data_IF_110364900621
#
_entry.id   IF_110364900621
#
_cell.length_a   1.000
_cell.length_b   1.000
_cell.length_c   1.000
_cell.angle_alpha   90.00
_cell.angle_beta   90.00
_cell.angle_gamma   90.00
#
_symmetry.space_group_name_H-M   'P 1'
#
loop_
_entity.id
_entity.type
_entity.pdbx_description
1 polymer ?
#
# COMPACT_ATOMS: atom_id res chain seq x y z
N UNK A 1 -20.60 6.17 27.16
CA UNK A 1 -20.28 6.19 28.92
C UNK A 1 -20.90 7.57 28.93
N UNK A 2 -21.75 7.61 30.93
CA UNK A 2 -22.13 8.35 31.42
C UNK A 2 -21.28 8.95 31.91
N UNK A 3 -20.93 10.75 31.32
CA UNK A 3 -20.61 12.10 32.05
C UNK A 3 -21.21 12.31 33.52
N UNK A 4 -19.82 11.93 34.83
CA UNK A 4 -19.95 12.17 35.81
C UNK A 4 -19.27 12.80 36.84
N UNK A 5 -19.50 13.14 38.03
CA UNK A 5 -18.97 14.04 38.65
C UNK A 5 -18.05 13.43 39.24
N UNK A 6 -16.59 13.84 40.44
CA UNK A 6 -16.46 13.41 41.48
C UNK A 6 -17.61 13.16 42.24
N UNK A 7 -17.57 12.06 43.25
CA UNK A 7 -18.54 11.93 44.30
C UNK A 7 -17.30 12.38 45.56
N UNK A 8 -18.76 13.23 46.42
CA UNK A 8 -17.59 13.85 47.93
C UNK A 8 -17.93 12.52 49.19
N UNK A 9 -16.96 12.25 48.99
CA UNK A 9 -16.50 11.02 50.35
C UNK A 9 -16.52 11.58 51.91
N UNK A 10 -17.57 12.54 52.36
CA UNK A 10 -17.81 13.15 53.98
C UNK A 10 -17.85 11.93 54.70
N UNK A 11 -17.94 12.63 56.28
CA UNK A 11 -18.14 12.00 57.31
C UNK A 11 -19.20 11.27 57.60
N UNK A 12 -19.81 10.52 58.05
CA UNK A 12 -20.98 9.94 58.04
C UNK A 12 -21.66 9.70 57.35
N UNK A 13 -20.89 9.83 55.82
CA UNK A 13 -21.85 8.91 54.77
C UNK A 13 -22.36 7.29 54.95
N UNK A 14 -23.61 7.38 54.72
CA UNK A 14 -24.00 5.85 54.54
C UNK A 14 -23.98 5.49 53.17
N UNK A 15 -23.14 4.30 52.80
CA UNK A 15 -23.40 3.70 51.48
C UNK A 15 -24.06 3.29 50.60
N UNK A 16 -23.98 3.35 49.59
CA UNK A 16 -25.34 2.79 48.54
C UNK A 16 -24.88 2.72 47.43
N UNK A 17 -25.54 1.55 46.55
CA UNK A 17 -24.84 1.14 45.38
C UNK A 17 -24.16 2.16 44.61
N UNK A 18 -25.27 3.59 44.17
CA UNK A 18 -25.13 4.38 43.15
C UNK A 18 -23.66 5.36 43.59
N UNK A 19 -23.22 5.37 45.08
CA UNK A 19 -21.86 5.66 45.50
C UNK A 19 -20.62 5.14 44.86
N UNK A 20 -20.98 3.80 44.41
CA UNK A 20 -20.16 2.58 43.74
C UNK A 20 -20.19 2.88 42.54
N UNK A 21 -20.87 2.92 42.06
CA UNK A 21 -21.31 2.85 40.43
C UNK A 21 -20.85 4.55 39.91
N UNK A 22 -21.55 5.68 40.49
CA UNK A 22 -20.82 7.08 39.96
C UNK A 22 -19.20 6.87 40.32
N UNK A 23 -19.02 6.65 41.46
CA UNK A 23 -17.60 6.31 41.35
C UNK A 23 -16.30 5.61 40.13
N UNK A 24 -17.32 4.67 39.95
CA UNK A 24 -16.56 3.81 38.92
C UNK A 24 -16.95 4.84 37.18
N UNK A 25 -18.02 4.79 37.06
CA UNK A 25 -18.58 6.19 35.83
C UNK A 25 -17.66 7.34 35.72
N UNK A 26 -17.16 7.41 36.81
CA UNK A 26 -16.35 9.04 36.78
C UNK A 26 -15.29 8.46 36.51
N UNK A 27 -13.92 7.44 36.84
CA UNK A 27 -13.48 6.66 36.43
C UNK A 27 -13.14 6.58 35.06
N UNK A 28 -14.06 5.91 34.58
CA UNK A 28 -15.04 5.23 32.90
C UNK A 28 -14.56 6.52 32.13
N UNK A 29 -15.55 7.08 32.74
CA UNK A 29 -16.00 8.51 31.73
C UNK A 29 -14.24 9.59 31.61
N UNK A 30 -13.36 9.80 32.95
CA UNK A 30 -12.10 10.08 32.74
C UNK A 30 -10.84 9.55 31.80
N UNK A 31 -10.95 8.44 31.53
CA UNK A 31 -10.20 6.99 31.07
C UNK A 31 -10.82 7.48 29.69
N UNK A 32 -12.10 7.57 28.84
CA UNK A 32 -12.60 7.62 27.75
C UNK A 32 -12.08 9.65 27.69
N UNK A 33 -12.25 9.99 28.20
CA UNK A 33 -11.87 11.87 28.06
C UNK A 33 -10.39 11.85 27.57
N UNK A 34 -9.51 10.82 28.65
CA UNK A 34 -8.29 11.11 28.34
C UNK A 34 -7.69 10.15 27.09
N UNK A 35 -7.81 9.03 26.67
CA UNK A 35 -8.07 8.12 25.73
C UNK A 35 -8.41 9.04 24.10
N UNK A 36 -9.47 9.83 24.57
CA UNK A 36 -9.46 10.69 22.85
C UNK A 36 -8.89 11.84 22.87
N UNK A 37 -8.19 12.67 24.17
CA UNK A 37 -7.07 13.34 24.19
C UNK A 37 -5.88 13.63 23.66
N UNK A 38 -5.73 11.98 23.28
CA UNK A 38 -4.42 11.13 22.86
C UNK A 38 -4.70 10.82 21.68
N UNK A 39 -5.49 10.10 21.16
CA UNK A 39 -6.02 10.53 19.87
C UNK A 39 -7.26 10.04 19.67
N UNK A 40 -7.86 10.92 18.02
CA UNK A 40 -9.58 11.31 18.38
C UNK A 40 -10.51 9.76 17.81
N UNK A 41 -9.75 8.81 16.92
CA UNK A 41 -10.12 7.84 16.55
C UNK A 41 -9.87 6.66 17.53
N UNK A 42 -9.62 6.99 18.98
CA UNK A 42 -9.21 5.73 20.20
C UNK A 42 -9.98 4.38 20.16
N UNK A 43 -10.94 3.90 19.17
CA UNK A 43 -11.75 2.94 19.21
C UNK A 43 -11.89 2.32 17.38
N UNK A 44 -12.74 1.30 17.79
CA UNK A 44 -12.43 0.13 16.68
C UNK A 44 -12.31 -1.29 17.26
N UNK A 45 -11.95 -2.07 15.62
CA UNK A 45 -11.62 -2.93 16.05
C UNK A 45 -9.90 -3.65 16.45
N UNK A 46 -9.15 -4.27 17.34
CA UNK A 46 -8.44 -4.61 17.69
C UNK A 46 -8.07 -6.35 17.11
N UNK A 47 -9.18 -7.16 17.37
CA UNK A 47 -8.36 -8.26 16.87
C UNK A 47 -10.03 -9.19 16.50
N UNK A 48 -10.29 -9.82 15.63
CA UNK A 48 -11.58 -10.58 15.09
C UNK A 48 -11.05 -11.60 14.77
N UNK A 49 -11.51 -12.87 15.17
CA UNK A 49 -11.77 -14.17 14.46
C UNK A 49 -13.03 -14.98 14.59
N UNK A 50 -13.31 -15.26 13.32
CA UNK A 50 -14.68 -15.87 12.82
C UNK A 50 -14.20 -17.33 12.58
N UNK A 51 -15.32 -18.18 12.72
CA UNK A 51 -15.27 -19.58 12.78
C UNK A 51 -15.41 -19.97 11.03
N UNK A 52 -14.37 -20.69 10.36
CA UNK A 52 -14.68 -20.74 8.89
C UNK A 52 -15.22 -21.90 8.52
N UNK A 53 -15.15 -22.77 9.61
CA UNK A 53 -16.08 -24.06 9.67
C UNK A 53 -17.74 -23.62 9.45
N UNK A 54 -17.75 -23.24 10.47
CA UNK A 54 -18.92 -22.70 10.77
C UNK A 54 -19.94 -22.14 9.59
N UNK A 55 -19.09 -21.17 9.18
CA UNK A 55 -19.33 -19.96 7.86
C UNK A 55 -19.10 -20.64 6.58
N UNK A 56 -18.95 -22.00 6.67
CA UNK A 56 -18.90 -22.70 5.04
C UNK A 56 -20.30 -23.50 5.23
N UNK A 57 -21.13 -23.79 6.37
CA UNK A 57 -21.65 -24.79 6.69
C UNK A 57 -23.09 -23.41 6.95
N UNK A 58 -22.88 -22.07 6.80
CA UNK A 58 -23.99 -21.55 6.49
C UNK A 58 -24.36 -20.80 7.98
N UNK A 59 -23.00 -20.72 8.78
CA UNK A 59 -23.46 -19.64 10.36
C UNK A 59 -22.31 -18.97 10.29
N UNK A 60 -22.65 -17.78 11.02
CA UNK A 60 -21.28 -16.83 11.08
C UNK A 60 -21.44 -17.01 12.70
N UNK A 61 -20.54 -17.53 12.83
CA UNK A 61 -19.87 -17.66 14.40
C UNK A 61 -18.56 -17.16 14.97
N UNK A 62 -18.37 -16.60 15.87
CA UNK A 62 -17.07 -15.73 15.96
C UNK A 62 -16.48 -16.39 16.99
N UNK A 63 -15.38 -16.85 16.90
CA UNK A 63 -14.25 -17.56 18.02
C UNK A 63 -13.65 -16.58 19.11
N UNK A 64 -13.02 -15.38 18.76
CA UNK A 64 -12.57 -13.92 19.41
C UNK A 64 -12.79 -13.15 18.81
N UNK A 65 -13.11 -11.70 19.51
CA UNK A 65 -13.34 -10.65 19.55
C UNK A 65 -12.81 -9.77 20.43
N UNK A 66 -11.95 -8.64 19.75
CA UNK A 66 -11.57 -7.59 20.85
C UNK A 66 -11.95 -6.39 19.93
N UNK A 67 -12.40 -5.62 20.29
CA UNK A 67 -13.25 -4.36 20.27
C UNK A 67 -13.07 -2.58 21.13
N UNK A 68 -12.98 -1.66 21.05
CA UNK A 68 -13.58 -0.53 21.77
C UNK A 68 -14.40 0.13 20.44
N UNK A 69 -15.83 0.20 21.00
CA UNK A 69 -16.71 1.18 21.16
C UNK A 69 -16.49 2.44 21.05
N UNK A 70 -17.57 3.17 19.94
CA UNK A 70 -17.34 4.71 19.98
C UNK A 70 -17.50 5.43 21.36
N UNK A 71 -18.33 5.06 22.06
CA UNK A 71 -18.63 5.22 23.65
C UNK A 71 -17.46 5.39 24.46
N UNK A 72 -16.29 4.51 23.92
CA UNK A 72 -15.30 4.36 24.59
C UNK A 72 -15.27 2.86 25.53
N UNK A 73 -16.31 1.72 25.00
CA UNK A 73 -16.70 0.86 26.13
C UNK A 73 -15.37 -0.38 25.30
N UNK A 74 -14.63 -1.14 26.81
CA UNK A 74 -14.41 -2.35 25.66
C UNK A 74 -14.91 -3.86 25.44
N UNK A 75 -14.84 -4.45 24.95
CA UNK A 75 -15.34 -5.31 24.56
C UNK A 75 -14.30 -6.29 24.20
N UNK A 76 -14.22 -7.48 25.23
CA UNK A 76 -13.19 -8.65 25.24
C UNK A 76 -13.65 -10.03 25.18
N UNK A 77 -14.13 -10.58 24.26
CA UNK A 77 -14.70 -12.09 24.39
C UNK A 77 -13.75 -13.36 23.33
N UNK A 78 -13.97 -14.09 24.37
CA UNK A 78 -14.48 -15.02 25.07
C UNK A 78 -13.92 -15.13 26.67
N UNK A 79 -13.04 -13.69 27.17
CA UNK A 79 -12.07 -13.83 28.19
C UNK A 79 -13.10 -12.78 29.13
N UNK A 80 -13.35 -11.57 28.73
CA UNK A 80 -13.88 -11.28 29.90
C UNK A 80 -15.76 -11.24 29.74
N UNK A 81 -16.15 -11.54 28.36
CA UNK A 81 -17.48 -11.26 28.08
C UNK A 81 -17.67 -12.56 27.41
N UNK A 82 -18.80 -12.77 26.88
CA UNK A 82 -19.42 -13.80 26.14
C UNK A 82 -19.31 -13.19 24.97
N UNK A 83 -19.03 -14.19 23.66
CA UNK A 83 -19.07 -13.96 22.13
C UNK A 83 -20.59 -14.03 22.20
N UNK A 84 -20.87 -13.09 21.05
CA UNK A 84 -22.21 -13.09 20.41
C UNK A 84 -22.81 -14.01 19.63
N UNK A 85 -24.09 -14.14 19.57
CA UNK A 85 -25.09 -15.54 19.17
C UNK A 85 -24.47 -15.80 18.18
N UNK A 86 -24.26 -16.45 17.55
CA UNK A 86 -24.46 -17.36 16.33
C UNK A 86 -25.70 -16.96 15.53
N UNK A 87 -25.35 -16.40 14.21
CA UNK A 87 -26.29 -16.12 12.87
C UNK A 87 -26.11 -16.78 11.79
N UNK A 88 -27.58 -17.30 11.42
CA UNK A 88 -27.86 -18.31 10.91
C UNK A 88 -27.93 -17.42 8.98
N UNK A 89 -26.75 -17.63 8.27
CA UNK A 89 -26.94 -16.58 6.99
C UNK A 89 -28.23 -17.49 6.18
N UNK A 90 -28.24 -18.55 5.96
CA UNK A 90 -29.01 -19.73 5.01
C UNK A 90 -30.39 -19.06 5.09
N UNK A 91 -31.31 -18.99 6.20
CA UNK A 91 -32.16 -17.99 6.71
C UNK A 91 -32.34 -16.61 6.31
N UNK A 92 -31.18 -15.87 6.15
CA UNK A 92 -31.36 -14.26 5.95
C UNK A 92 -31.70 -14.05 5.11
N UNK A 93 -33.02 -13.38 4.56
CA UNK A 93 -33.72 -12.50 3.39
C UNK A 93 -32.27 -11.87 2.99
N UNK A 94 -32.02 -10.89 3.96
CA UNK A 94 -31.10 -9.46 3.59
C UNK A 94 -29.70 -10.14 2.80
N UNK A 95 -29.26 -11.60 2.95
CA UNK A 95 -28.22 -12.09 2.48
C UNK A 95 -28.58 -13.19 1.11
N UNK A 96 -29.61 -13.29 0.65
CA UNK A 96 -29.95 -13.60 -0.33
C UNK A 96 -30.20 -12.62 -1.42
N UNK A 97 -30.49 -11.62 -1.06
CA UNK A 97 -30.87 -10.41 -2.05
C UNK A 97 -29.46 -9.47 -2.28
N UNK A 98 -28.79 -9.38 -0.97
CA UNK A 98 -27.26 -8.60 -1.36
C UNK A 98 -26.73 -9.35 -1.94
N UNK A 99 -26.01 -10.79 -1.97
CA UNK A 99 -25.17 -11.52 -2.50
C UNK A 99 -23.53 -10.83 -1.55
N UNK A 100 -23.65 -9.34 -1.10
CA UNK A 100 -22.93 -9.18 0.45
C UNK A 100 -23.49 -8.48 1.34
N UNK A 101 -22.88 -8.85 2.65
CA UNK A 101 -23.52 -7.78 3.64
C UNK A 101 -22.13 -7.47 5.45
N UNK A 102 -22.54 -6.61 5.22
CA UNK A 102 -21.82 -6.07 6.57
C UNK A 102 -21.89 -6.17 7.93
N UNK A 103 -21.84 -6.66 8.55
CA UNK A 103 -21.82 -7.31 10.17
C UNK A 103 -21.27 -6.11 10.87
N UNK A 104 -22.45 -5.75 12.04
CA UNK A 104 -21.66 -4.50 13.09
C UNK A 104 -21.95 -5.29 14.14
N UNK A 105 -20.92 -5.20 15.01
CA UNK A 105 -20.91 -5.28 16.08
C UNK A 105 -21.80 -4.24 17.16
N UNK A 106 -22.84 -4.58 17.98
CA UNK A 106 -23.60 -3.50 18.65
C UNK A 106 -23.92 -3.96 19.79
N UNK A 107 -24.21 -2.91 20.82
CA UNK A 107 -25.03 -3.18 22.08
C UNK A 107 -25.58 -1.79 22.47
N UNK A 108 -26.80 -2.02 23.62
CA UNK A 108 -27.40 -1.08 23.93
C UNK A 108 -26.65 -0.14 24.76
N UNK A 109 -26.69 1.53 24.27
CA UNK A 109 -26.12 2.70 25.01
C UNK A 109 -26.29 2.61 26.45
N UNK A 110 -25.65 2.78 27.14
CA UNK A 110 -25.75 3.03 28.80
C UNK A 110 -26.33 4.24 28.95
N UNK A 111 -27.60 4.05 29.94
CA UNK A 111 -29.04 5.09 29.91
C UNK A 111 -28.65 5.45 31.62
N UNK A 112 -28.80 6.76 31.49
CA UNK A 112 -28.62 7.42 32.86
C UNK A 112 -29.76 7.09 33.69
N UNK A 113 -30.82 6.95 33.69
CA UNK A 113 -31.89 6.29 34.29
C UNK A 113 -32.44 4.91 34.62
N UNK A 114 -31.23 4.36 34.69
CA UNK A 114 -31.28 3.19 34.98
C UNK A 114 -31.80 1.49 33.58
N UNK A 115 -32.24 0.83 33.88
CA UNK A 115 -32.63 -0.49 32.98
C UNK A 115 -31.41 -0.74 32.15
N UNK A 116 -30.25 -1.15 32.72
CA UNK A 116 -29.10 -1.63 32.30
C UNK A 116 -28.43 -2.66 31.68
N UNK A 117 -29.65 -3.42 32.85
CA UNK A 117 -29.16 -5.14 33.27
C UNK A 117 -29.88 -5.88 33.12
N UNK A 118 -30.31 -7.11 32.45
CA UNK A 118 -30.66 -7.93 32.18
C UNK A 118 -30.85 -9.18 33.21
N UNK A 119 -31.28 -10.47 33.47
CA UNK A 119 -30.87 -11.81 33.83
C UNK A 119 -29.63 -12.27 33.78
N UNK A 120 -29.64 -12.24 32.08
CA UNK A 120 -29.17 -13.10 31.32
C UNK A 120 -28.57 -12.30 29.95
N UNK A 121 -27.66 -13.02 28.89
CA UNK A 121 -27.70 -12.59 27.78
C UNK A 121 -29.09 -12.24 27.19
N UNK A 122 -29.76 -13.16 26.86
CA UNK A 122 -30.58 -13.23 26.10
C UNK A 122 -31.93 -12.30 26.45
N UNK A 123 -31.81 -12.04 27.78
CA UNK A 123 -32.73 -10.76 28.20
C UNK A 123 -32.18 -9.42 28.17
N UNK A 124 -30.95 -9.80 28.15
CA UNK A 124 -30.65 -8.17 27.92
C UNK A 124 -30.75 -7.68 26.25
N UNK A 125 -30.32 -8.66 25.48
CA UNK A 125 -30.52 -8.63 24.03
C UNK A 125 -29.61 -7.51 23.73
N UNK A 126 -30.25 -6.84 22.45
CA UNK A 126 -29.96 -5.20 22.55
C UNK A 126 -30.25 -4.05 23.21
N UNK A 127 -31.46 -4.09 24.04
CA UNK A 127 -32.33 -3.55 25.36
C UNK A 127 -31.66 -3.19 26.73
N UNK A 128 -30.71 -3.53 26.60
CA UNK A 128 -29.47 -3.46 28.12
C UNK A 128 -28.25 -3.68 27.51
N UNK A 129 -27.85 -2.97 28.63
CA UNK A 129 -25.74 -2.88 27.96
C UNK A 129 -25.19 -4.12 28.39
N UNK A 130 -25.85 -4.65 29.92
CA UNK A 130 -25.01 -5.70 30.68
C UNK A 130 -26.23 -6.77 30.94
N UNK A 131 -25.72 -8.16 31.39
CA UNK A 131 -26.63 -8.90 31.87
C UNK A 131 -25.35 -9.82 32.80
N UNK A 132 -25.82 -10.25 34.13
CA UNK A 132 -25.38 -10.91 35.54
C UNK A 132 -24.77 -11.94 34.76
N UNK A 133 -23.99 -12.04 35.42
CA UNK A 133 -22.69 -13.42 35.87
C UNK A 133 -22.30 -13.57 37.06
N UNK A 134 -22.18 -14.88 37.55
CA UNK A 134 -22.02 -15.15 39.23
C UNK A 134 -20.64 -15.88 38.78
N UNK A 135 -19.28 -15.86 39.18
CA UNK A 135 -18.08 -16.42 38.69
C UNK A 135 -17.67 -16.27 40.63
N UNK A 136 -16.64 -17.23 40.80
CA UNK A 136 -16.20 -17.62 42.00
C UNK A 136 -15.21 -16.44 41.92
N UNK A 137 -14.82 -15.76 43.43
CA UNK A 137 -13.91 -14.62 43.40
C UNK A 137 -13.00 -15.30 44.39
N UNK A 138 -11.76 -15.75 44.26
CA UNK A 138 -10.38 -16.06 45.35
C UNK A 138 -9.95 -14.66 46.59
N UNK A 139 -10.19 -14.69 47.24
CA UNK A 139 -9.18 -13.97 48.26
C UNK A 139 -7.43 -13.68 47.77
N UNK A 140 -7.39 -12.79 47.07
CA UNK A 140 -6.12 -12.62 46.76
C UNK A 140 -5.34 -12.07 47.66
N UNK A 141 -5.43 -11.64 48.78
CA UNK A 141 -4.41 -10.11 49.89
C UNK A 141 -4.36 -11.54 50.98
N UNK A 142 -5.48 -12.30 51.42
CA UNK A 142 -5.64 -13.01 52.71
C UNK A 142 -5.69 -14.47 52.18
N UNK A 143 -6.55 -15.75 53.45
CA UNK A 143 -6.48 -16.80 52.89
C UNK A 143 -7.75 -17.18 53.68
N UNK A 144 -8.81 -16.19 52.91
CA UNK A 144 -10.08 -16.05 53.27
C UNK A 144 -10.49 -17.20 52.38
N UNK A 145 -11.57 -17.93 52.28
CA UNK A 145 -12.23 -18.67 51.25
C UNK A 145 -13.07 -18.15 50.27
N UNK A 146 -12.81 -18.42 49.03
CA UNK A 146 -13.64 -18.01 47.77
C UNK A 146 -15.05 -17.77 48.22
N UNK A 147 -15.42 -16.66 47.47
CA UNK A 147 -16.95 -15.95 47.48
C UNK A 147 -17.48 -16.05 46.28
N UNK A 148 -18.50 -16.06 46.30
CA UNK A 148 -19.38 -15.94 44.70
C UNK A 148 -19.67 -14.71 44.31
N UNK A 149 -19.14 -13.78 43.26
CA UNK A 149 -19.55 -12.81 42.69
C UNK A 149 -20.48 -12.68 41.89
N UNK A 150 -21.68 -11.55 41.72
CA UNK A 150 -21.67 -10.87 40.82
C UNK A 150 -21.30 -10.15 39.76
N UNK A 151 -21.08 -10.22 38.99
CA UNK A 151 -20.59 -9.61 37.77
C UNK A 151 -21.59 -9.34 36.59
N UNK A 152 -20.81 -8.21 36.20
CA UNK A 152 -21.32 -7.20 34.66
C UNK A 152 -20.86 -7.91 33.35
N UNK A 153 -21.47 -8.87 32.90
CA UNK A 153 -21.14 -8.91 31.30
C UNK A 153 -21.39 -8.11 30.22
N UNK A 154 -21.32 -7.39 29.38
CA UNK A 154 -21.54 -6.74 28.26
C UNK A 154 -22.37 -7.71 26.87
N UNK A 155 -23.68 -7.31 26.83
CA UNK A 155 -24.42 -8.12 25.85
C UNK A 155 -24.10 -7.32 24.46
N UNK A 156 -23.13 -8.15 23.87
CA UNK A 156 -23.12 -7.56 22.13
C UNK A 156 -23.71 -8.76 21.40
N UNK A 157 -24.47 -8.19 20.22
CA UNK A 157 -24.72 -8.66 19.24
C UNK A 157 -24.74 -8.47 17.66
N UNK A 158 -24.43 -9.44 16.41
CA UNK A 158 -23.90 -9.29 15.31
C UNK A 158 -25.34 -8.92 15.15
N UNK A 159 -25.07 -7.50 14.00
CA UNK A 159 -26.05 -6.95 13.63
C UNK A 159 -25.96 -6.48 12.29
N UNK A 160 -26.93 -7.03 11.32
CA UNK A 160 -26.68 -6.63 9.86
C UNK A 160 -26.88 -5.29 9.31
N UNK A 161 -26.05 -4.62 8.29
CA UNK A 161 -26.11 -3.24 8.08
C UNK A 161 -27.71 -2.73 7.38
N UNK A 162 -28.41 -3.62 6.76
CA UNK A 162 -29.78 -3.29 6.81
C UNK A 162 -30.84 -3.09 8.24
N UNK A 163 -30.36 -3.62 8.71
CA UNK A 163 -31.10 -3.93 10.04
C UNK A 163 -30.87 -2.38 10.94
N UNK A 164 -31.70 -1.67 11.56
CA UNK A 164 -31.94 -0.46 12.04
C UNK A 164 -31.18 -0.47 12.78
N UNK A 165 -29.65 -0.13 13.51
CA UNK A 165 -28.91 -0.13 14.18
C UNK A 165 -28.44 1.24 14.80
N UNK A 166 -28.73 2.56 13.99
CA UNK A 166 -28.01 3.67 14.59
C UNK A 166 -28.29 4.32 15.88
N UNK A 167 -29.37 3.67 16.81
CA UNK A 167 -29.34 4.35 18.22
C UNK A 167 -28.50 3.39 18.84
N UNK A 168 -27.89 2.37 18.72
CA UNK A 168 -27.39 1.13 19.30
C UNK A 168 -25.77 2.18 19.64
N UNK A 169 -24.64 1.75 20.29
CA UNK A 169 -23.40 2.08 20.39
C UNK A 169 -22.75 1.08 19.76
N UNK A 170 -22.15 0.91 18.20
CA UNK A 170 -22.10 -0.05 17.57
C UNK A 170 -20.71 0.14 16.45
N UNK A 171 -20.18 -1.01 15.57
CA UNK A 171 -19.10 -0.78 14.93
C UNK A 171 -18.98 -1.68 13.53
N UNK A 172 -18.84 -1.32 12.24
CA UNK A 172 -18.98 -2.31 11.58
C UNK A 172 -17.65 -3.18 11.58
N UNK A 173 -17.60 -4.46 11.50
CA UNK A 173 -16.73 -5.32 11.95
C UNK A 173 -16.31 -6.22 10.93
N UNK A 174 -17.31 -7.25 9.76
CA UNK A 174 -16.71 -8.02 8.95
C UNK A 174 -17.73 -7.62 7.58
N UNK A 175 -16.92 -7.97 6.45
CA UNK A 175 -18.06 -8.45 5.30
C UNK A 175 -17.83 -9.78 5.48
N UNK A 176 -19.61 -10.48 5.06
CA UNK A 176 -19.40 -11.59 4.09
C UNK A 176 -20.02 -11.68 3.05
N UNK A 177 -19.57 -12.03 2.00
CA UNK A 177 -19.84 -12.62 0.49
C UNK A 177 -20.43 -13.51 -0.10
N UNK A 178 -21.32 -14.13 -1.31
CA UNK A 178 -21.16 -15.37 -1.64
C UNK A 178 -19.90 -15.95 -2.65
N UNK A 179 -19.21 -16.60 -2.20
CA UNK A 179 -18.60 -17.22 -3.49
C UNK A 179 -19.52 -17.36 -4.49
N UNK A 180 -18.35 -17.74 -5.83
CA UNK A 180 -19.35 -17.95 -7.00
C UNK A 180 -19.81 -19.51 -7.07
N UNK A 181 -19.22 -20.22 -5.77
CA UNK A 181 -19.52 -21.97 -5.60
C UNK A 181 -20.65 -21.51 -4.71
N UNK A 182 -21.25 -20.14 -4.37
CA UNK A 182 -22.40 -20.06 -3.41
C UNK A 182 -22.36 -20.56 -1.95
N UNK A 183 -20.73 -20.69 -1.55
CA UNK A 183 -20.63 -20.65 -0.20
C UNK A 183 -20.42 -18.94 0.41
N UNK A 184 -20.76 -19.12 1.80
CA UNK A 184 -20.51 -18.11 2.42
C UNK A 184 -18.69 -17.86 2.84
N UNK A 185 -17.99 -16.52 2.36
CA UNK A 185 -16.62 -16.30 2.61
C UNK A 185 -16.74 -15.10 3.27
N UNK A 186 -15.32 -14.96 3.88
CA UNK A 186 -15.47 -13.14 4.42
C UNK A 186 -14.05 -12.32 3.06
N UNK A 187 -15.30 -11.10 3.01
CA UNK A 187 -14.38 -10.49 1.99
C UNK A 187 -13.29 -9.91 2.77
N UNK A 188 -11.70 -10.60 2.52
CA UNK A 188 -10.60 -10.42 2.56
C UNK A 188 -10.33 -8.78 2.40
N UNK A 189 -11.15 -8.09 1.49
CA UNK A 189 -11.13 -6.61 1.04
C UNK A 189 -11.68 -5.47 2.03
N UNK A 190 -12.69 -6.00 2.82
CA UNK A 190 -12.91 -5.27 3.83
C UNK A 190 -12.21 -4.86 4.78
N UNK A 191 -12.06 -3.60 5.02
CA UNK A 191 -11.14 -2.87 5.76
C UNK A 191 -11.91 -2.42 7.05
N UNK A 192 -11.86 -3.05 8.40
CA UNK A 192 -13.25 -2.20 9.64
C UNK A 192 -12.62 -1.07 10.21
N UNK A 193 -13.25 -0.36 10.62
CA UNK A 193 -12.17 1.05 11.60
C UNK A 193 -11.89 0.04 12.73
N UNK A 194 -10.51 0.31 12.72
CA UNK A 194 -9.74 -0.52 13.34
C UNK A 194 -7.75 0.39 14.79
N UNK A 195 -8.15 0.36 15.70
CA UNK A 195 -6.88 1.03 16.37
C UNK A 195 -5.55 0.49 16.05
N UNK A 196 -5.61 -0.66 15.48
CA UNK A 196 -4.39 -0.89 15.07
C UNK A 196 -4.10 -1.53 13.62
N UNK A 197 -2.74 -1.18 12.58
CA UNK A 197 -2.67 -1.61 11.35
C UNK A 197 -2.75 -3.28 10.91
N UNK A 198 -2.57 -4.04 12.21
CA UNK A 198 -3.08 -5.50 12.65
C UNK A 198 -3.91 -5.67 12.91
N UNK A 199 -5.40 -4.91 12.84
CA UNK A 199 -6.81 -5.10 13.11
C UNK A 199 -7.16 -5.88 11.54
N UNK A 200 -6.39 -5.05 10.51
CA UNK A 200 -6.98 -5.50 9.39
C UNK A 200 -5.52 -6.18 8.54
N UNK A 201 -5.88 -7.53 8.04
CA UNK A 201 -4.98 -8.26 7.05
C UNK A 201 -4.60 -7.22 5.78
N UNK A 202 -5.66 -6.99 5.19
CA UNK A 202 -5.46 -6.30 3.85
C UNK A 202 -4.82 -4.96 4.15
N UNK A 203 -5.06 -4.23 5.07
CA UNK A 203 -3.64 -2.99 5.18
C UNK A 203 -2.32 -4.01 5.61
N UNK A 204 -2.26 -4.47 6.34
CA UNK A 204 -0.81 -5.68 6.76
C UNK A 204 0.00 -5.34 5.14
N UNK A 205 -0.79 -6.59 4.34
CA UNK A 205 -0.85 -7.11 3.38
C UNK A 205 -0.55 -5.80 2.09
N UNK A 206 -1.59 -4.82 1.93
CA UNK A 206 -1.47 -4.03 1.20
C UNK A 206 -0.17 -2.95 1.57
N UNK A 207 0.14 -2.71 2.64
CA UNK A 207 1.54 -2.52 3.04
C UNK A 207 3.02 -3.28 2.99
N UNK A 208 3.11 -4.49 2.95
CA UNK A 208 4.03 -5.64 2.44
C UNK A 208 4.54 -5.42 0.86
N UNK A 209 3.14 -5.36 -0.19
CA UNK A 209 3.39 -5.25 -1.35
C UNK A 209 3.96 -4.07 -1.56
N UNK A 210 3.10 -3.10 -1.38
CA UNK A 210 3.79 -1.71 -1.28
C UNK A 210 5.21 -1.53 -1.18
N UNK A 211 5.57 -2.57 0.14
CA UNK A 211 7.54 -1.98 0.16
C UNK A 211 7.96 -2.82 -0.58
N UNK A 212 7.96 -3.89 -1.13
CA UNK A 212 8.33 -4.45 -1.92
C UNK A 212 8.26 -3.93 -3.94
N UNK A 213 7.29 -2.97 -4.08
CA UNK A 213 7.40 -2.20 -4.98
C UNK A 213 8.63 -1.24 -4.80
N UNK A 214 8.07 -0.81 -3.79
CA UNK A 214 9.13 0.42 -3.76
C UNK A 214 10.33 0.08 -3.41
N UNK A 215 11.01 -1.06 -2.86
CA UNK A 215 12.31 -1.63 -2.83
C UNK A 215 12.67 -1.76 -4.19
N UNK A 216 12.01 -2.34 -5.08
CA UNK A 216 12.20 -3.05 -6.39
C UNK A 216 12.30 -1.62 -7.23
N UNK A 217 11.48 -0.71 -7.48
CA UNK A 217 11.83 1.02 -7.79
C UNK A 217 13.22 1.51 -7.06
N UNK A 218 13.79 1.76 -6.29
CA UNK A 218 14.77 1.71 -5.17
C UNK A 218 16.09 1.31 -5.59
N UNK A 219 16.13 0.14 -6.08
CA UNK A 219 17.08 -0.93 -6.37
C UNK A 219 17.32 -1.02 -8.07
N UNK A 220 16.11 -0.29 -9.10
CA UNK A 220 16.04 0.19 -10.60
C UNK A 220 17.43 1.30 -10.40
N UNK A 221 16.91 2.34 -9.59
CA UNK A 221 16.61 3.73 -9.50
C UNK A 221 18.37 3.78 -9.13
N UNK A 222 18.90 2.78 -8.22
CA UNK A 222 20.28 3.39 -7.94
C UNK A 222 21.32 2.14 -8.54
N UNK A 223 20.99 1.15 -9.61
CA UNK A 223 20.89 0.82 -10.50
C UNK A 223 21.93 1.38 -11.45
N UNK A 224 21.14 2.85 -11.80
CA UNK A 224 21.29 3.46 -12.72
C UNK A 224 22.03 4.69 -12.14
N UNK A 225 22.88 4.39 -11.52
CA UNK A 225 23.34 5.61 -10.87
C UNK A 225 25.10 5.17 -11.56
N UNK A 226 25.53 6.39 -11.63
CA UNK A 226 27.25 6.42 -11.39
C UNK A 226 27.89 6.52 -10.26
N UNK A 227 28.93 5.62 -10.37
CA UNK A 227 29.49 5.47 -9.31
C UNK A 227 31.08 5.73 -9.74
N UNK A 228 31.41 6.69 -9.81
CA UNK A 228 32.95 7.23 -10.81
C UNK A 228 33.86 6.64 -9.54
N UNK A 229 33.46 6.39 -8.48
CA UNK A 229 34.64 6.00 -7.10
C UNK A 229 33.81 5.34 -6.37
N UNK A 230 34.65 4.34 -5.38
CA UNK A 230 33.84 3.70 -5.11
C UNK A 230 33.08 4.16 -3.96
N UNK A 231 31.67 3.84 -3.76
CA UNK A 231 30.82 4.44 -2.48
C UNK A 231 30.32 6.12 -2.87
N UNK A 232 30.59 6.69 -4.18
CA UNK A 232 30.70 8.25 -3.87
C UNK A 232 29.47 8.16 -5.22
N UNK A 233 28.00 8.27 -5.29
CA UNK A 233 27.26 8.59 -6.71
C UNK A 233 27.25 10.16 -6.58
N UNK A 234 27.58 10.61 -7.90
CA UNK A 234 27.34 11.91 -8.45
C UNK A 234 25.92 11.91 -9.31
N UNK A 235 25.54 12.64 -9.14
CA UNK A 235 24.22 13.25 -10.24
C UNK A 235 24.70 14.73 -10.59
N UNK A 236 24.15 14.59 -11.95
CA UNK A 236 24.43 15.60 -12.77
C UNK A 236 22.90 16.51 -13.05
N UNK A 237 22.82 17.79 -13.85
CA UNK A 237 21.29 18.40 -13.93
C UNK A 237 20.64 17.56 -14.26
N UNK A 238 21.17 16.83 -15.33
CA UNK A 238 20.26 15.81 -16.59
C UNK A 238 19.19 14.71 -14.92
N UNK A 239 20.21 14.29 -14.01
CA UNK A 239 19.60 13.15 -13.37
C UNK A 239 18.51 13.76 -12.26
N UNK A 240 18.39 15.28 -12.01
CA UNK A 240 17.08 15.81 -11.35
C UNK A 240 16.12 15.37 -10.66
N UNK A 241 15.11 14.42 -12.19
CA UNK A 241 14.45 13.85 -12.12
C UNK A 241 14.25 12.56 -11.17
N UNK A 242 15.36 11.79 -11.69
CA UNK A 242 15.80 10.50 -11.00
C UNK A 242 16.08 10.63 -9.70
N UNK A 243 16.95 11.30 -9.33
CA UNK A 243 17.25 12.11 -7.93
C UNK A 243 16.18 12.14 -7.02
N UNK A 244 15.25 13.01 -7.64
CA UNK A 244 14.15 12.96 -6.74
C UNK A 244 13.33 11.92 -6.17
N UNK A 245 12.74 11.19 -7.36
CA UNK A 245 12.74 9.94 -7.43
C UNK A 245 12.87 8.94 -6.20
N UNK A 246 14.30 9.20 -6.59
CA UNK A 246 14.67 8.02 -5.51
C UNK A 246 15.06 8.68 -3.65
N UNK A 247 14.93 9.96 -3.71
CA UNK A 247 14.90 10.36 -2.42
C UNK A 247 13.23 9.99 -2.40
N UNK A 248 12.51 10.47 -2.61
CA UNK A 248 10.96 9.84 -2.79
C UNK A 248 10.68 8.80 -2.19
N UNK A 249 10.71 7.87 -2.97
CA UNK A 249 10.87 6.25 -2.91
C UNK A 249 11.65 6.12 -1.64
N UNK A 250 12.88 5.90 -0.92
CA UNK A 250 14.23 5.81 0.16
C UNK A 250 13.27 6.46 1.39
N UNK A 251 12.98 7.78 1.70
CA UNK A 251 12.60 8.66 2.57
C UNK A 251 11.16 7.61 2.57
N UNK A 252 9.81 7.83 1.89
CA UNK A 252 8.79 6.87 2.17
C UNK A 252 8.94 5.82 2.75
N UNK A 253 10.00 4.33 2.10
CA UNK A 253 10.73 2.93 2.34
C UNK A 253 11.11 2.95 4.21
N UNK A 254 11.22 4.23 4.36
CA UNK A 254 12.47 4.23 5.92
C UNK A 254 10.98 4.59 6.66
N UNK A 255 10.35 5.27 6.77
CA UNK A 255 8.98 5.83 6.90
C UNK A 255 7.76 4.64 6.98
N UNK A 256 7.50 3.99 5.96
CA UNK A 256 6.71 2.64 5.78
C UNK A 256 7.30 1.52 6.51
N UNK A 257 8.13 1.31 6.59
CA UNK A 257 9.23 0.27 7.19
C UNK A 257 9.04 0.10 8.90
N UNK A 258 8.97 1.53 9.60
CA UNK A 258 8.73 1.67 10.66
C UNK A 258 7.44 1.26 11.00
N UNK A 259 6.29 1.41 10.24
CA UNK A 259 4.86 1.06 10.65
C UNK A 259 4.79 -0.63 10.49
N UNK A 260 5.51 -1.00 9.28
CA UNK A 260 5.30 -2.45 9.08
C UNK A 260 5.88 -3.08 10.33
N UNK A 261 7.10 -2.57 10.71
CA UNK A 261 7.57 -3.08 12.20
C UNK A 261 6.54 -3.02 13.35
N UNK A 262 6.12 -2.09 13.34
CA UNK A 262 5.31 -1.67 14.54
C UNK A 262 3.78 -2.03 14.50
N UNK A 263 3.03 -3.00 13.91
CA UNK A 263 1.39 -3.01 13.46
C UNK A 263 0.50 -2.52 14.24
N UNK A 264 1.44 -2.19 15.87
CA UNK A 264 0.14 -1.58 16.78
C UNK A 264 0.26 -0.28 16.69
N UNK A 265 0.37 0.06 16.06
CA UNK A 265 0.16 1.58 15.37
C UNK A 265 -1.05 2.53 14.61
N UNK A 266 -1.41 3.19 15.46
CA UNK A 266 -3.46 3.26 14.37
C UNK A 266 -2.96 3.61 12.80
N UNK A 267 -4.00 2.85 12.28
CA UNK A 267 -4.04 2.77 10.75
C UNK A 267 -3.76 4.49 10.16
N UNK A 268 -4.70 5.75 10.43
CA UNK A 268 -4.83 6.79 10.23
C UNK A 268 -3.13 7.21 9.94
N UNK A 269 -2.18 6.71 10.70
CA UNK A 269 -0.73 7.51 10.84
C UNK A 269 -0.19 6.58 9.34
N UNK A 270 -0.52 5.10 8.88
CA UNK A 270 -0.09 4.60 7.65
C UNK A 270 -1.18 5.76 6.62
N UNK A 271 -2.33 5.97 7.06
CA UNK A 271 -2.77 6.71 5.96
C UNK A 271 -1.93 8.03 5.62
N UNK A 272 -2.03 8.91 6.58
CA UNK A 272 -0.81 9.70 6.34
C UNK A 272 0.40 9.51 5.91
N UNK A 273 1.02 8.66 5.62
CA UNK A 273 2.55 8.40 5.25
C UNK A 273 2.18 8.06 3.49
N UNK A 274 1.56 7.47 3.66
CA UNK A 274 0.76 7.05 1.98
C UNK A 274 -0.14 8.57 1.35
N UNK A 275 -0.37 9.29 1.93
CA UNK A 275 -0.78 10.52 1.25
C UNK A 275 0.63 11.66 0.98
N UNK A 276 1.42 11.44 2.11
CA UNK A 276 2.71 11.90 1.97
C UNK A 276 3.58 11.57 0.10
N UNK A 277 3.95 10.28 0.79
CA UNK A 277 4.14 9.64 -0.68
C UNK A 277 3.59 9.51 -2.37
N UNK A 278 2.02 9.47 -2.18
CA UNK A 278 1.48 10.31 -3.17
C UNK A 278 1.01 11.34 -3.90
N UNK A 279 1.51 12.42 -2.97
CA UNK A 279 1.41 13.86 -3.01
C UNK A 279 2.71 14.45 -3.55
N UNK A 280 3.84 14.14 -3.13
CA UNK A 280 5.28 13.36 -3.75
C UNK A 280 5.57 13.05 -4.74
N UNK A 281 4.38 11.78 -5.24
CA UNK A 281 5.06 11.33 -6.52
C UNK A 281 4.01 11.84 -7.57
N UNK A 282 2.92 12.74 -7.46
CA UNK A 282 2.23 13.44 -8.11
C UNK A 282 3.34 14.94 -8.79
N UNK A 283 4.29 14.75 -8.09
CA UNK A 283 5.47 15.98 -8.86
C UNK A 283 5.63 15.36 -10.43
N UNK A 284 5.72 14.23 -10.38
CA UNK A 284 6.60 13.18 -11.45
C UNK A 284 5.07 13.20 -12.91
N UNK A 285 3.80 12.73 -12.49
CA UNK A 285 2.83 12.43 -13.59
C UNK A 285 1.99 13.45 -12.99
N UNK A 286 0.96 13.95 -14.24
CA UNK A 286 -0.14 14.54 -14.40
C UNK A 286 -1.78 13.74 -14.52
N UNK A 287 -1.82 12.00 -13.97
CA UNK A 287 -2.92 11.53 -13.84
C UNK A 287 -3.55 11.65 -12.62
N UNK A 288 -3.30 11.90 -11.60
CA UNK A 288 -3.86 12.70 -10.71
C UNK A 288 -3.12 14.05 -10.43
N UNK A 289 -4.53 14.62 -9.55
CA UNK A 289 -4.03 15.85 -8.60
C UNK A 289 -4.51 16.05 -7.53
N UNK A 290 -4.19 16.91 -6.83
CA UNK A 290 -4.27 17.35 -5.25
C UNK A 290 -5.87 17.21 -4.75
N UNK A 291 -6.23 17.12 -5.73
CA UNK A 291 -7.97 17.26 -5.56
C UNK A 291 -8.04 15.78 -5.44
N UNK A 292 -7.27 14.96 -6.14
CA UNK A 292 -8.26 13.67 -5.79
C UNK A 292 -8.13 12.46 -4.78
N UNK A 293 -6.73 13.10 -4.00
CA UNK A 293 -6.51 12.62 -2.76
C UNK A 293 -8.07 12.35 -1.95
N UNK A 294 -8.34 11.12 -1.22
CA UNK A 294 -8.88 10.85 -0.28
C UNK A 294 -8.61 12.02 0.86
N UNK A 295 -10.12 11.49 1.81
CA UNK A 295 -10.06 12.01 2.99
C UNK A 295 -9.82 11.02 4.22
N UNK A 296 -9.31 10.99 4.96
CA UNK A 296 -9.53 9.59 6.04
C UNK A 296 -10.97 9.81 6.63
N UNK A 297 -11.52 8.73 7.27
CA UNK A 297 -12.66 8.46 7.70
C UNK A 297 -12.90 7.01 8.19
N UNK A 298 -12.74 7.55 9.65
CA UNK A 298 -12.56 6.12 10.84
C UNK A 298 -13.32 5.26 10.55
N UNK A 299 -14.94 5.27 10.16
CA UNK A 299 -16.07 5.02 10.15
C UNK A 299 -15.94 3.91 9.20
N UNK A 300 -15.36 4.27 7.94
CA UNK A 300 -15.50 3.43 6.92
C UNK A 300 -13.89 3.65 6.05
N UNK A 301 -12.63 3.05 6.67
CA UNK A 301 -11.74 3.65 6.58
C UNK A 301 -10.84 2.53 4.98
N UNK A 302 -11.94 1.40 4.64
CA UNK A 302 -11.84 1.01 3.25
C UNK A 302 -11.82 1.62 2.05
N UNK A 303 -12.60 2.25 1.80
CA UNK A 303 -13.07 3.24 0.86
C UNK A 303 -12.26 4.08 0.33
N UNK A 304 -11.37 4.96 1.37
CA UNK A 304 -10.23 6.10 1.60
C UNK A 304 -9.00 5.56 1.16
N UNK A 305 -8.88 3.66 1.82
CA UNK A 305 -7.38 3.43 1.47
C UNK A 305 -7.36 2.69 0.23
N UNK A 306 -8.22 2.23 -0.10
CA UNK A 306 -8.34 1.58 -1.24
C UNK A 306 -8.31 2.55 -2.61
N UNK A 307 -8.96 3.81 -2.52
CA UNK A 307 -8.57 4.77 -3.53
C UNK A 307 -7.06 5.05 -3.32
N UNK A 308 -6.20 5.21 -2.15
CA UNK A 308 -4.95 6.05 -2.08
C UNK A 308 -4.08 5.03 -2.33
N UNK A 309 -4.78 3.34 -2.25
CA UNK A 309 -3.37 2.15 -2.82
C UNK A 309 -3.70 2.46 -4.39
N UNK A 310 -4.61 2.69 -4.93
CA UNK A 310 -4.50 2.88 -6.55
C UNK A 310 -3.67 3.72 -6.67
N UNK A 311 -4.30 5.11 -6.38
CA UNK A 311 -3.19 6.37 -6.43
C UNK A 311 -2.05 6.02 -7.02
N UNK A 312 -1.72 5.99 -5.94
CA UNK A 312 -0.05 5.37 -5.53
C UNK A 312 0.69 4.09 -6.32
N UNK A 313 0.01 2.92 -6.91
CA UNK A 313 0.20 2.38 -7.01
C UNK A 313 0.53 2.63 -8.68
N UNK A 314 -0.26 3.01 -9.11
CA UNK A 314 -0.47 3.83 -10.37
C UNK A 314 0.73 5.00 -11.10
N UNK A 315 0.83 5.80 -9.75
CA UNK A 315 1.96 6.83 -10.03
C UNK A 315 3.12 6.27 -9.89
N UNK A 316 3.50 4.98 -8.86
CA UNK A 316 4.79 3.90 -8.94
C UNK A 316 5.06 3.57 -10.31
N UNK A 317 4.06 3.21 -11.00
CA UNK A 317 3.92 2.33 -12.47
C UNK A 317 4.49 3.33 -13.39
N UNK A 318 3.80 4.12 -13.54
CA UNK A 318 3.94 5.37 -14.35
C UNK A 318 5.32 6.37 -14.49
N UNK A 319 6.11 6.72 -13.51
CA UNK A 319 7.40 7.20 -13.05
C UNK A 319 8.77 6.65 -13.54
N UNK A 320 8.09 5.14 -13.59
CA UNK A 320 9.41 4.42 -13.85
C UNK A 320 9.36 3.70 -15.31
N UNK A 321 8.80 4.42 -16.16
CA UNK A 321 8.03 4.16 -17.23
C UNK A 321 9.78 4.66 -18.23
N UNK A 322 10.77 4.55 -18.26
CA UNK A 322 11.73 4.70 -18.79
C UNK A 322 11.47 4.88 -20.13
N UNK A 323 11.41 6.12 -20.15
CA UNK A 323 11.32 6.75 -21.95
C UNK A 323 12.41 6.69 -22.77
N UNK A 324 13.69 6.21 -22.19
CA UNK A 324 14.75 4.97 -22.66
C UNK A 324 15.14 4.75 -22.23
N UNK A 325 16.22 3.78 -22.26
CA UNK A 325 16.75 2.56 -21.76
C UNK A 325 18.57 2.38 -22.63
N UNK A 326 19.96 2.28 -21.77
CA UNK A 326 20.88 1.51 -22.90
C UNK A 326 20.80 0.62 -22.97
N UNK A 327 21.68 0.65 -24.65
CA UNK A 327 21.95 -0.55 -24.57
C UNK A 327 23.83 -1.00 -24.34
N UNK A 328 24.06 -1.60 -23.71
CA UNK A 328 25.83 -2.07 -23.42
C UNK A 328 25.96 -2.69 -24.66
N UNK A 329 27.17 -1.94 -25.14
CA UNK A 329 27.98 -2.63 -26.17
C UNK A 329 29.71 -3.12 -25.81
N UNK A 330 29.59 -4.00 -26.54
CA UNK A 330 30.97 -4.61 -25.69
C UNK A 330 31.50 -4.76 -27.27
N UNK A 331 32.89 -4.76 -27.35
CA UNK A 331 33.92 -4.63 -28.20
C UNK A 331 34.24 -6.30 -28.18
N UNK A 332 33.17 -7.18 -28.95
CA UNK A 332 34.00 -7.95 -29.28
C UNK A 332 34.99 -8.95 -30.22
N UNK A 333 35.74 -7.78 -31.29
CA UNK A 333 36.60 -7.61 -32.11
C UNK A 333 36.74 -6.32 -31.85
N UNK A 334 38.44 -6.10 -32.33
CA UNK A 334 38.60 -4.85 -33.03
C UNK A 334 38.08 -4.04 -33.98
N UNK A 335 37.54 -3.08 -33.45
CA UNK A 335 36.33 -2.01 -34.25
C UNK A 335 34.69 -2.56 -34.06
N UNK A 336 34.33 -3.30 -33.60
CA UNK A 336 32.94 -4.04 -33.90
C UNK A 336 32.55 -4.57 -32.74
N UNK A 337 31.78 -3.40 -32.24
CA UNK A 337 31.23 -3.37 -30.62
C UNK A 337 29.64 -4.38 -31.00
N UNK A 338 29.05 -5.04 -30.02
CA UNK A 338 27.79 -5.77 -30.26
C UNK A 338 27.05 -5.51 -29.21
N UNK A 339 25.97 -5.15 -29.00
CA UNK A 339 24.67 -4.88 -28.45
C UNK A 339 23.74 -6.02 -28.42
N UNK A 340 23.24 -6.39 -27.90
CA UNK A 340 21.88 -7.18 -27.20
C UNK A 340 20.54 -6.84 -27.64
N UNK A 341 19.74 -6.92 -28.23
CA UNK A 341 18.28 -6.34 -28.44
C UNK A 341 17.04 -7.00 -28.02
N UNK A 342 16.88 -7.28 -26.53
CA UNK A 342 15.81 -8.09 -26.22
C UNK A 342 14.79 -7.17 -26.71
N UNK A 343 13.93 -8.38 -27.04
CA UNK A 343 12.31 -8.66 -27.75
C UNK A 343 11.55 -8.03 -26.72
N UNK A 344 11.69 -8.31 -25.87
CA UNK A 344 10.34 -7.79 -24.62
C UNK A 344 11.01 -6.10 -24.37
N UNK A 345 12.12 -5.60 -24.90
CA UNK A 345 12.40 -4.00 -24.76
C UNK A 345 12.31 -3.60 -25.98
N UNK A 346 12.33 -3.53 -26.80
CA UNK A 346 12.80 -3.40 -28.41
C UNK A 346 11.06 -3.48 -29.61
N UNK A 347 10.72 -2.46 -29.43
CA UNK A 347 9.12 -2.95 -30.59
C UNK A 347 9.38 -2.12 -31.55
N UNK A 348 8.53 -2.17 -32.13
CA UNK A 348 8.05 -1.79 -33.70
C UNK A 348 8.19 -0.10 -33.73
N UNK A 349 7.54 0.72 -31.99
CA UNK A 349 7.61 2.09 -32.10
C UNK A 349 9.04 2.54 -31.28
N UNK A 350 10.20 1.58 -30.81
CA UNK A 350 11.43 1.97 -30.40
C UNK A 350 12.31 2.67 -31.41
N UNK A 351 12.68 4.25 -30.93
CA UNK A 351 13.58 4.81 -31.81
C UNK A 351 14.96 4.79 -31.28
N UNK A 352 15.88 4.24 -31.88
CA UNK A 352 17.27 3.78 -31.08
C UNK A 352 17.89 5.49 -31.77
N UNK A 353 19.07 5.60 -30.51
CA UNK A 353 19.65 6.31 -31.37
C UNK A 353 21.38 6.16 -30.46
N UNK A 354 22.56 6.37 -31.50
CA UNK A 354 23.47 6.19 -31.39
C UNK A 354 24.20 7.59 -30.75
N UNK A 355 24.44 7.34 -29.78
CA UNK A 355 25.99 8.35 -28.70
C UNK A 355 26.87 8.58 -29.08
N UNK A 356 27.45 9.39 -29.93
CA UNK A 356 29.05 9.26 -30.08
C UNK A 356 29.85 10.53 -29.87
N UNK A 357 31.11 9.89 -28.94
CA UNK A 357 31.53 10.73 -28.19
C UNK A 357 33.23 10.79 -29.40
N UNK A 358 34.18 11.44 -29.41
CA UNK A 358 35.69 11.39 -29.94
C UNK A 358 36.03 12.84 -30.06
N UNK A 359 37.59 12.71 -30.12
CA UNK A 359 38.52 13.80 -29.70
C UNK A 359 38.80 14.68 -31.23
N UNK A 360 37.60 14.41 -31.88
CA UNK A 360 37.38 15.62 -33.15
C UNK A 360 36.45 16.57 -32.46
N UNK A 361 36.33 17.33 -33.83
CA UNK A 361 35.85 19.38 -33.84
C UNK A 361 34.56 18.13 -34.11
N UNK A 362 33.32 19.35 -33.30
CA UNK A 362 32.00 18.57 -33.76
C UNK A 362 31.47 18.73 -35.18
N UNK A 363 31.62 19.53 -36.09
CA UNK A 363 30.97 19.67 -36.96
C UNK A 363 31.91 18.22 -37.93
N UNK A 364 33.46 18.25 -37.78
CA UNK A 364 33.53 16.78 -37.98
C UNK A 364 33.08 15.59 -37.92
N UNK A 365 33.13 15.53 -36.73
CA UNK A 365 32.23 14.73 -35.94
C UNK A 365 30.77 13.91 -36.55
N UNK A 366 30.19 15.16 -36.56
CA UNK A 366 28.78 15.13 -37.42
C UNK A 366 28.79 14.43 -38.56
N UNK A 367 29.60 14.93 -39.78
CA UNK A 367 29.80 14.68 -40.95
C UNK A 367 30.69 13.01 -41.44
N UNK A 368 31.64 12.70 -40.45
CA UNK A 368 32.32 11.49 -40.39
C UNK A 368 31.87 9.80 -39.73
N UNK A 369 30.48 10.15 -38.81
CA UNK A 369 29.92 9.43 -38.04
C UNK A 369 29.08 8.84 -38.92
N UNK A 370 28.23 9.17 -40.38
CA UNK A 370 27.48 8.84 -40.72
C UNK A 370 27.85 7.99 -41.90
N UNK A 371 29.11 8.16 -42.49
CA UNK A 371 29.79 8.07 -43.61
C UNK A 371 31.36 6.65 -43.35
N UNK A 372 31.25 7.11 -42.00
CA UNK A 372 32.21 6.18 -41.49
C UNK A 372 31.92 4.99 -41.14
N UNK A 373 30.91 4.65 -40.03
CA UNK A 373 30.70 4.27 -38.91
C UNK A 373 28.93 3.41 -39.73
N UNK A 374 29.45 1.61 -39.42
CA UNK A 374 28.42 1.22 -39.95
C UNK A 374 27.63 0.23 -38.87
N UNK A 375 26.21 0.49 -39.08
CA UNK A 375 25.59 -0.55 -37.91
C UNK A 375 24.31 -1.49 -39.07
N UNK A 376 23.99 -2.42 -38.31
CA UNK A 376 23.38 -3.64 -38.93
C UNK A 376 23.23 -4.85 -37.93
N UNK A 377 22.46 -5.99 -38.28
CA UNK A 377 23.14 -7.08 -37.72
C UNK A 377 24.54 -7.82 -38.07
N UNK A 378 24.87 -8.04 -36.40
CA UNK A 378 26.63 -9.22 -36.92
C UNK A 378 26.91 -9.57 -38.36
N UNK A 379 26.50 -10.39 -38.38
CA UNK A 379 26.68 -11.07 -40.33
C UNK A 379 26.23 -10.36 -41.29
N UNK A 380 25.64 -9.16 -41.16
CA UNK A 380 25.66 -7.78 -42.52
C UNK A 380 27.16 -6.77 -42.17
N UNK A 381 26.94 -6.43 -40.99
CA UNK A 381 27.86 -5.63 -40.92
C UNK A 381 29.78 -5.97 -41.33
N UNK A 382 30.48 -7.58 -41.17
CA UNK A 382 31.16 -8.11 -41.78
C UNK A 382 30.90 -7.85 -43.10
N UNK A 383 30.13 -8.03 -43.66
CA UNK A 383 29.91 -8.12 -45.37
C UNK A 383 29.70 -7.01 -45.46
N UNK A 384 29.20 -5.58 -45.14
CA UNK A 384 28.84 -4.41 -45.40
C UNK A 384 30.63 -3.58 -45.23
N UNK A 385 31.21 -3.80 -44.41
CA UNK A 385 32.58 -3.70 -44.62
C UNK A 385 33.22 -4.06 -45.46
N UNK A 386 33.63 -5.53 -45.91
CA UNK A 386 34.04 -5.71 -46.84
C UNK A 386 34.11 -5.58 -48.21
N UNK A 387 32.60 -5.45 -48.15
CA UNK A 387 32.16 -4.65 -49.85
C UNK A 387 31.92 -3.58 -50.02
N UNK A 388 32.23 -2.60 -48.60
CA UNK A 388 31.88 -1.11 -48.86
C UNK A 388 31.17 -0.73 -48.78
N UNK A 389 29.69 -1.49 -48.51
CA UNK A 389 28.74 -1.07 -48.70
C UNK A 389 27.47 -0.15 -47.69
N UNK A 390 26.98 0.59 -47.68
CA UNK A 390 26.40 1.43 -46.51
C UNK A 390 25.21 0.64 -45.57
N UNK A 391 25.71 0.61 -44.42
CA UNK A 391 24.94 0.00 -43.48
C UNK A 391 23.44 0.55 -43.23
N UNK A 392 22.71 0.60 -42.23
CA UNK A 392 21.87 1.79 -41.81
C UNK A 392 21.69 2.97 -41.77
N UNK A 393 21.16 3.51 -42.40
CA UNK A 393 21.54 4.60 -42.22
C UNK A 393 21.34 5.46 -40.71
N UNK A 394 22.35 6.38 -40.25
CA UNK A 394 22.55 7.21 -39.19
C UNK A 394 22.21 8.91 -39.63
N UNK A 395 21.53 9.38 -39.29
CA UNK A 395 21.10 10.43 -38.99
C UNK A 395 21.28 11.12 -38.09
N UNK A 396 21.52 12.06 -38.00
CA UNK A 396 22.60 13.42 -37.18
C UNK A 396 21.17 14.16 -36.50
N UNK A 397 21.12 13.50 -35.51
CA UNK A 397 20.02 14.50 -34.71
C UNK A 397 19.91 15.80 -33.68
N UNK A 398 19.33 16.97 -34.25
CA UNK A 398 19.46 18.47 -34.37
C UNK A 398 19.04 18.26 -32.75
N UNK A 399 17.63 17.76 -32.83
CA UNK A 399 17.30 18.01 -31.33
C UNK A 399 17.14 16.50 -30.95
N UNK A 400 17.96 16.45 -29.63
CA UNK A 400 17.72 14.92 -29.23
C UNK A 400 16.49 14.58 -28.08
N UNK A 401 15.65 13.82 -28.04
CA UNK A 401 14.33 13.48 -27.33
C UNK A 401 14.89 13.86 -25.80
N UNK A 402 13.64 14.77 -25.66
CA UNK A 402 14.30 15.10 -23.89
C UNK A 402 14.08 14.06 -22.61
N UNK A 403 13.91 13.18 -23.52
CA UNK A 403 14.29 11.50 -22.69
C UNK A 403 15.65 11.12 -22.99
N UNK A 404 16.20 11.86 -23.74
CA UNK A 404 17.71 11.09 -23.81
C UNK A 404 18.98 11.90 -22.50
N UNK A 405 19.82 11.41 -21.56
CA UNK A 405 20.63 12.24 -21.03
C UNK A 405 21.54 13.07 -21.89
N UNK A 406 21.70 14.16 -22.30
CA UNK A 406 22.30 14.37 -23.61
C UNK A 406 24.29 14.74 -22.62
N UNK A 407 25.25 13.93 -23.15
CA UNK A 407 26.42 13.90 -22.50
C UNK A 407 27.16 14.98 -23.05
N UNK A 408 28.03 15.88 -22.52
CA UNK A 408 28.68 16.78 -23.00
C UNK A 408 29.85 16.16 -23.94
N UNK A 409 30.09 16.55 -25.03
CA UNK A 409 30.80 16.34 -26.35
C UNK A 409 30.78 14.98 -26.94
N UNK A 410 29.23 14.51 -26.86
CA UNK A 410 28.53 13.32 -27.31
C UNK A 410 27.70 14.29 -28.22
N UNK A 411 27.75 13.69 -29.52
CA UNK A 411 26.62 13.48 -30.37
C UNK A 411 25.73 12.78 -31.22
N UNK A 412 24.37 12.69 -31.18
CA UNK A 412 23.63 11.63 -30.95
C UNK A 412 23.09 11.43 -32.56
N UNK A 413 22.73 10.25 -33.02
CA UNK A 413 22.68 9.81 -34.29
C UNK A 413 21.57 9.22 -33.82
N UNK A 414 20.21 9.01 -34.77
CA UNK A 414 19.14 8.23 -35.17
C UNK A 414 19.04 7.50 -35.79
N UNK A 415 19.01 6.26 -35.92
CA UNK A 415 19.37 4.88 -36.41
C UNK A 415 17.82 4.82 -37.42
N UNK A 416 17.73 4.98 -38.91
CA UNK A 416 16.51 5.17 -39.69
C UNK A 416 15.46 3.86 -39.20
N UNK A 417 14.52 4.16 -38.88
CA UNK A 417 13.40 2.69 -38.58
C UNK A 417 13.16 2.21 -39.85
N UNK A 418 13.72 2.20 -40.96
CA UNK A 418 13.36 1.51 -42.11
C UNK A 418 14.40 0.89 -43.05
N UNK A 419 14.19 -0.14 -43.58
CA UNK A 419 14.72 -1.40 -44.94
C UNK A 419 15.16 -2.28 -43.79
N UNK A 420 15.42 -3.07 -44.88
CA UNK A 420 16.00 -4.79 -44.88
C UNK A 420 17.14 -5.18 -43.94
N UNK A 421 17.82 -4.16 -43.98
CA UNK A 421 18.73 -4.10 -42.85
C UNK A 421 18.85 -3.87 -41.64
N UNK A 422 17.64 -2.86 -41.21
CA UNK A 422 17.23 -2.69 -39.86
C UNK A 422 16.14 -3.77 -39.23
N UNK A 423 15.23 -3.98 -40.35
CA UNK A 423 14.22 -5.67 -39.66
C UNK A 423 15.07 -7.02 -39.91
N UNK A 424 16.48 -7.06 -40.26
CA UNK A 424 17.14 -8.10 -40.06
C UNK A 424 17.75 -8.23 -38.74
N UNK A 425 18.10 -6.55 -38.31
CA UNK A 425 19.24 -6.24 -36.31
C UNK A 425 17.56 -6.93 -35.82
N UNK A 426 16.61 -6.13 -35.93
CA UNK A 426 15.83 -6.64 -35.22
C UNK A 426 15.27 -7.96 -35.14
N UNK A 427 15.16 -8.84 -35.92
CA UNK A 427 15.19 -9.97 -36.17
C UNK A 427 16.17 -11.10 -34.84
N UNK A 428 17.80 -10.28 -36.17
CA UNK A 428 18.61 -11.07 -35.13
C UNK A 428 18.55 -10.88 -33.58
N UNK A 429 17.64 -9.75 -33.14
CA UNK A 429 18.09 -9.62 -31.52
C UNK A 429 19.16 -8.76 -31.37
N UNK A 430 20.16 -8.12 -32.09
CA UNK A 430 21.52 -8.13 -32.20
C UNK A 430 21.48 -7.21 -32.93
N UNK A 431 22.61 -6.32 -32.55
CA UNK A 431 23.07 -4.77 -33.04
C UNK A 431 24.57 -4.96 -32.84
N UNK A 432 24.93 -4.20 -34.34
CA UNK A 432 26.39 -4.55 -34.17
C UNK A 432 27.04 -2.77 -35.11
N UNK A 433 27.56 -2.37 -34.03
CA UNK A 433 28.58 -0.82 -34.55
C UNK A 433 30.11 -1.47 -35.02
N UNK A 434 30.20 -1.37 -36.51
CA UNK A 434 31.59 -0.76 -36.97
C UNK A 434 31.76 0.61 -36.96
N UNK A 435 33.13 0.65 -36.25
CA UNK A 435 33.52 2.23 -35.78
C UNK A 435 35.21 2.32 -36.69
N UNK A 436 35.62 2.14 -37.50
CA UNK A 436 37.31 2.20 -37.88
C UNK A 436 38.00 3.14 -37.09
N UNK A 437 38.98 3.02 -37.42
CA UNK A 437 39.94 3.18 -36.97
C UNK A 437 40.27 4.57 -37.39
N UNK A 438 40.62 5.72 -36.70
CA UNK A 438 40.76 7.15 -36.89
C UNK A 438 39.94 8.07 -35.60
N UNK A 439 38.66 7.49 -35.44
CA UNK A 439 37.99 8.18 -34.19
C UNK A 439 38.68 8.45 -32.81
N UNK A 440 40.00 9.14 -32.14
CA UNK A 440 40.83 9.00 -31.43
C UNK A 440 39.27 9.51 -29.91
N UNK A 441 39.95 8.82 -28.46
CA UNK A 441 38.78 8.81 -27.59
C UNK A 441 37.66 8.37 -27.86
N UNK A 442 37.15 6.93 -29.04
CA UNK A 442 36.24 6.54 -29.00
C UNK A 442 34.93 6.08 -27.98
N UNK A 443 34.09 7.36 -27.65
CA UNK A 443 33.25 6.71 -27.02
C UNK A 443 31.48 6.21 -27.40
N UNK A 444 31.03 5.19 -27.70
CA UNK A 444 30.04 4.59 -28.40
C UNK A 444 29.05 4.47 -27.12
N UNK A 445 27.53 4.95 -27.24
CA UNK A 445 26.74 4.00 -26.20
C UNK A 445 25.10 3.90 -27.32
N UNK A 446 24.25 3.37 -27.29
CA UNK A 446 23.22 2.87 -27.68
C UNK A 446 22.27 2.95 -27.17
N UNK A 447 21.22 3.79 -27.44
CA UNK A 447 19.77 4.32 -26.57
C UNK A 447 18.70 3.76 -27.59
N UNK A 448 17.90 3.02 -26.95
CA UNK A 448 16.53 3.08 -27.19
C UNK A 448 15.92 4.03 -26.30
N UNK A 449 15.03 4.79 -26.96
CA UNK A 449 13.52 5.57 -26.75
C UNK A 449 12.62 4.65 -27.41
N UNK A 450 11.62 4.32 -26.44
CA UNK A 450 10.01 3.93 -26.31
C UNK A 450 9.34 5.19 -26.30
N UNK A 451 8.31 5.33 -27.26
CA UNK A 451 7.32 6.57 -27.73
C UNK A 451 6.29 6.71 -26.89
#
# INVERSE_FOLDING_TARGET
MIPSSKPLWGEGLFLRPQHFQRQDAYHEWRLVQTSRALHPYAWGLRGLKVDTDALSAGQLRLVEVQAIFPDGEIYNAPFEDELPPPLQLDASPEMADAGELVFHLAMAPLKANGGNQGGNAEEAGLAMRYHQHHEPAADWFTRAASAEVCTLRKSVRLVASSQPHEHLSHLPCLRIRRSTTGAFELDARFVPPGVTIASSAQLVLGLRRLMDVLQAKADALMGMQREPAKNIVEFRSGDVASFWLLHTVGSSYAALTHLLRHPGLHPERLFEELLRLAGALMTFSKTFTLADLPAYEHRDPGTAFARLDHIVRELLETVISTRYFSITLTEAKPSFHTGRLEADQVHAGTALYLGVSAALPPAELVEVVPLRVKIGAPDDVDKLVLSAMPGIKLVASQQVPAAIPVRPGAYYFSLEPRGALYERMLQAQSVCVYAPAGLPDLGLELIAVNP
#
